data_IF_770815054262
#
_entry.id   IF_770815054262
#
_cell.length_a   1.000
_cell.length_b   1.000
_cell.length_c   1.000
_cell.angle_alpha   90.00
_cell.angle_beta   90.00
_cell.angle_gamma   90.00
#
_symmetry.space_group_name_H-M   'P 1'
#
loop_
_entity.id
_entity.type
_entity.pdbx_description
1 polymer ?
#
# COMPACT_ATOMS: atom_id res chain seq x y z
N UNK A 1 33.70 2.15 -11.02
CA UNK A 1 34.29 2.13 -9.71
C UNK A 1 35.21 2.75 -9.08
N UNK A 2 35.08 4.20 -8.60
CA UNK A 2 36.23 4.93 -7.89
C UNK A 2 37.15 3.99 -7.09
N UNK A 3 38.42 4.17 -7.48
CA UNK A 3 39.30 3.49 -5.83
C UNK A 3 39.09 4.49 -5.16
N UNK A 4 39.24 2.96 -3.27
CA UNK A 4 39.01 3.21 -2.12
C UNK A 4 39.72 4.49 -1.75
N UNK A 5 39.98 5.27 -1.24
CA UNK A 5 41.23 6.42 -1.80
C UNK A 5 41.15 6.62 0.28
N UNK A 6 40.59 6.22 0.78
CA UNK A 6 40.31 7.12 2.48
C UNK A 6 38.89 7.07 2.77
N UNK A 7 38.41 6.96 4.06
CA UNK A 7 37.29 6.81 4.84
C UNK A 7 36.30 7.51 4.38
N UNK A 8 36.21 8.13 3.69
CA UNK A 8 35.26 8.86 2.84
C UNK A 8 34.64 8.73 1.53
N UNK A 9 35.80 8.38 0.98
CA UNK A 9 35.45 6.82 -0.33
C UNK A 9 34.87 5.69 -0.56
N UNK A 10 35.00 5.41 1.13
CA UNK A 10 34.59 4.15 1.81
C UNK A 10 32.89 4.46 2.25
N UNK A 11 32.48 5.46 2.36
CA UNK A 11 31.05 5.94 3.14
C UNK A 11 30.49 6.84 2.14
N UNK A 12 31.24 7.06 0.79
CA UNK A 12 30.65 6.87 -0.25
C UNK A 12 29.90 5.96 -1.33
N UNK A 13 30.88 4.62 -1.33
CA UNK A 13 30.38 3.56 -1.63
C UNK A 13 29.32 2.92 -0.81
N UNK A 14 29.64 2.98 0.41
CA UNK A 14 28.61 2.53 1.37
C UNK A 14 27.17 2.80 1.10
N UNK A 15 26.95 4.20 0.96
CA UNK A 15 26.04 5.00 0.64
C UNK A 15 25.39 4.38 -0.20
N UNK A 16 26.04 4.25 -1.45
CA UNK A 16 25.45 3.45 -2.93
C UNK A 16 24.78 2.43 -2.92
N UNK A 17 25.90 1.33 -1.92
CA UNK A 17 25.35 -0.17 -1.85
C UNK A 17 23.78 -0.03 -1.12
N UNK A 18 23.87 0.67 -0.09
CA UNK A 18 22.58 0.82 0.91
C UNK A 18 21.40 1.30 0.01
N UNK A 19 21.85 2.18 -1.18
CA UNK A 19 20.59 2.68 -1.63
C UNK A 19 20.25 2.09 -2.69
N UNK A 20 21.18 1.23 -3.73
CA UNK A 20 21.04 0.70 -4.88
C UNK A 20 20.62 -0.58 -3.97
N UNK A 21 20.98 -1.48 -3.00
CA UNK A 21 20.55 -2.48 -2.37
C UNK A 21 18.83 -2.49 -1.93
N UNK A 22 19.19 -1.30 -0.79
CA UNK A 22 17.65 -1.10 -0.01
C UNK A 22 15.87 -0.64 -1.82
N UNK A 23 16.65 -0.32 -2.57
CA UNK A 23 15.90 0.15 -3.53
C UNK A 23 15.61 -1.05 -4.14
N UNK A 24 16.20 -1.70 -4.73
CA UNK A 24 15.88 -3.30 -5.20
C UNK A 24 15.33 -4.38 -4.22
N UNK A 25 15.40 -4.09 -3.00
CA UNK A 25 14.55 -5.20 -2.10
C UNK A 25 12.97 -4.61 -1.84
N UNK A 26 12.95 -3.25 -2.19
CA UNK A 26 11.93 -2.45 -1.88
C UNK A 26 10.66 -2.54 -3.16
N UNK A 27 11.41 -2.53 -4.55
CA UNK A 27 10.43 -2.87 -5.44
C UNK A 27 10.42 -4.30 -5.61
N UNK A 28 10.98 -5.32 -4.99
CA UNK A 28 11.05 -7.04 -5.04
C UNK A 28 9.80 -6.87 -4.58
N UNK A 29 9.40 -6.29 -2.84
CA UNK A 29 9.01 -6.97 -2.25
C UNK A 29 7.15 -5.90 -2.54
N UNK A 30 7.48 -4.70 -3.09
CA UNK A 30 6.78 -4.17 -3.52
C UNK A 30 6.01 -4.50 -4.50
N UNK A 31 6.62 -5.55 -5.52
CA UNK A 31 6.13 -6.03 -6.16
C UNK A 31 4.95 -7.30 -6.10
N UNK A 32 5.98 -8.79 -4.91
CA UNK A 32 5.81 -9.40 -4.53
C UNK A 32 4.37 -9.15 -3.68
N UNK A 33 3.84 -8.19 -3.01
CA UNK A 33 3.40 -7.84 -1.68
C UNK A 33 1.38 -7.56 -2.86
N UNK A 34 2.01 -6.86 -3.78
CA UNK A 34 0.56 -6.57 -4.97
C UNK A 34 0.35 -7.63 -5.69
N UNK A 35 1.13 -8.64 -5.68
CA UNK A 35 0.69 -9.90 -6.67
C UNK A 35 0.42 -10.79 -5.83
N UNK A 36 0.29 -10.40 -4.39
CA UNK A 36 -0.11 -11.26 -3.24
C UNK A 36 0.48 -12.77 -2.90
N UNK A 37 1.98 -12.23 -3.92
CA UNK A 37 2.49 -13.17 -3.48
C UNK A 37 3.81 -13.81 -2.32
N UNK A 38 3.12 -14.42 -1.18
CA UNK A 38 4.02 -14.67 -0.09
C UNK A 38 5.04 -15.73 0.18
N UNK A 39 5.96 -15.52 -0.40
CA UNK A 39 7.00 -17.16 -0.54
C UNK A 39 7.96 -16.74 0.51
N UNK A 40 7.61 -15.96 1.56
CA UNK A 40 8.68 -15.69 2.90
C UNK A 40 7.50 -15.85 3.89
N UNK A 41 7.82 -16.71 5.23
CA UNK A 41 7.39 -16.01 6.34
C UNK A 41 7.25 -14.90 6.86
N UNK A 42 8.47 -13.70 7.04
CA UNK A 42 8.30 -12.92 7.32
C UNK A 42 7.04 -11.40 6.78
N UNK A 43 6.78 -10.60 7.66
CA UNK A 43 5.68 -9.43 7.37
C UNK A 43 6.25 -8.70 6.28
N UNK A 44 6.03 -8.85 4.89
CA UNK A 44 6.35 -7.70 3.73
C UNK A 44 6.11 -6.29 4.54
N UNK A 45 4.78 -5.89 4.94
CA UNK A 45 4.83 -4.80 5.55
C UNK A 45 5.55 -3.70 6.56
N UNK A 46 6.08 -4.63 7.18
CA UNK A 46 7.16 -4.49 8.01
C UNK A 46 8.79 -4.71 7.51
N UNK A 47 9.04 -5.51 6.92
CA UNK A 47 10.31 -5.12 6.08
C UNK A 47 10.16 -3.92 5.31
N UNK A 48 9.26 -3.61 4.39
CA UNK A 48 8.95 -2.28 3.36
C UNK A 48 9.16 -0.91 4.37
N UNK A 49 8.16 -1.55 5.29
CA UNK A 49 8.49 0.03 6.66
C UNK A 49 9.61 0.26 6.68
N UNK A 50 10.75 -0.61 7.25
CA UNK A 50 12.05 -0.65 7.84
C UNK A 50 12.78 -0.02 6.73
N UNK A 51 12.72 -0.73 5.02
CA UNK A 51 13.79 -0.27 4.31
C UNK A 51 13.25 0.99 3.20
N UNK A 52 12.26 1.15 3.67
CA UNK A 52 11.89 2.45 3.40
C UNK A 52 12.42 3.77 4.24
N UNK A 53 13.06 3.27 5.52
CA UNK A 53 13.60 4.55 6.58
C UNK A 53 15.06 4.02 5.81
N UNK A 54 15.49 3.18 5.69
CA UNK A 54 17.17 3.11 4.93
C UNK A 54 17.35 3.41 3.92
N UNK A 55 16.15 3.57 3.04
CA UNK A 55 16.18 4.08 1.92
C UNK A 55 16.39 5.75 1.90
N UNK A 56 15.50 6.20 2.48
CA UNK A 56 15.59 7.77 2.83
C UNK A 56 16.66 8.14 3.80
N UNK A 57 17.31 6.79 4.19
CA UNK A 57 18.50 7.55 5.22
C UNK A 57 19.79 7.39 4.23
N UNK A 58 19.85 6.27 3.23
CA UNK A 58 20.68 6.64 2.11
C UNK A 58 20.94 7.21 1.27
N UNK A 59 19.92 8.15 0.56
CA UNK A 59 19.40 9.29 0.07
C UNK A 59 20.15 10.66 0.85
N UNK A 60 19.86 10.83 2.18
CA UNK A 60 20.03 12.06 2.78
C UNK A 60 21.48 11.77 2.71
N UNK A 61 22.36 10.80 2.85
CA UNK A 61 24.18 10.34 3.01
C UNK A 61 24.48 10.64 2.06
N UNK A 62 23.92 10.06 0.77
CA UNK A 62 24.27 10.19 -0.37
C UNK A 62 24.34 11.58 -0.74
N UNK A 63 23.11 12.39 -0.23
CA UNK A 63 23.38 13.74 -0.86
C UNK A 63 24.07 14.66 -0.12
N UNK A 64 24.46 13.72 1.17
CA UNK A 64 25.42 15.01 2.21
C UNK A 64 26.74 14.89 1.56
N UNK A 65 27.24 13.31 1.45
CA UNK A 65 28.55 13.67 1.19
C UNK A 65 28.59 14.29 0.23
N UNK A 66 27.97 14.33 -1.54
CA UNK A 66 27.88 14.64 -2.24
C UNK A 66 27.77 15.99 -2.40
N UNK A 67 27.43 16.70 -1.42
CA UNK A 67 26.99 18.20 -1.47
C UNK A 67 28.07 19.42 -1.87
N UNK A 68 29.00 19.20 -1.79
CA UNK A 68 30.68 20.52 -2.27
C UNK A 68 30.66 20.23 -3.68
N UNK A 69 30.31 19.14 -3.79
CA UNK A 69 30.04 19.02 -6.00
C UNK A 69 28.77 19.72 -6.13
N UNK A 70 27.83 19.26 -5.87
CA UNK A 70 26.50 19.74 -5.73
C UNK A 70 26.28 21.23 -5.83
N UNK A 71 27.06 21.92 -4.44
CA UNK A 71 27.11 23.39 -4.83
C UNK A 71 27.72 24.01 -5.57
N UNK A 72 29.33 23.75 -5.53
CA UNK A 72 30.50 23.89 -6.39
C UNK A 72 29.85 23.64 -7.94
N UNK A 73 29.05 22.85 -7.98
CA UNK A 73 28.40 22.83 -9.95
C UNK A 73 27.30 23.80 -9.91
N UNK A 74 26.01 24.47 -9.01
CA UNK A 74 25.79 25.21 -9.06
C UNK A 74 26.01 26.32 -9.05
N UNK A 75 27.05 27.02 -8.21
CA UNK A 75 27.93 28.29 -8.26
C UNK A 75 28.70 28.31 -8.97
N UNK A 76 29.29 27.23 -9.99
CA UNK A 76 29.79 27.70 -11.33
C UNK A 76 29.05 28.48 -12.52
N UNK A 77 29.98 29.61 -12.50
CA UNK A 77 29.00 30.33 -13.67
C UNK A 77 29.43 29.77 -15.47
N UNK A 78 28.48 30.20 -16.07
CA UNK A 78 29.00 29.49 -17.38
C UNK A 78 30.07 30.26 -18.14
N UNK A 79 31.04 29.02 -18.50
CA UNK A 79 32.18 29.59 -19.01
C UNK A 79 31.96 30.38 -20.55
N UNK A 80 32.60 31.93 -20.18
CA UNK A 80 32.44 32.48 -21.36
C UNK A 80 33.43 32.23 -22.77
N UNK A 81 32.78 31.59 -23.88
CA UNK A 81 33.96 31.08 -24.86
C UNK A 81 34.12 31.52 -25.23
N UNK A 82 34.87 32.74 -24.86
CA UNK A 82 35.52 33.70 -25.39
C UNK A 82 36.78 33.58 -24.66
N UNK A 83 36.96 32.87 -23.50
CA UNK A 83 38.15 32.43 -23.12
C UNK A 83 38.99 31.68 -23.19
N UNK A 84 39.66 31.82 -23.95
CA UNK A 84 40.43 30.69 -24.99
C UNK A 84 41.65 30.16 -24.38
N UNK A 85 42.65 31.64 -23.75
CA UNK A 85 43.34 31.76 -23.38
C UNK A 85 43.92 31.35 -21.51
N UNK A 86 42.55 31.15 -20.79
CA UNK A 86 42.77 30.32 -19.50
C UNK A 86 43.88 28.75 -19.62
N UNK A 87 44.93 28.69 -18.29
CA UNK A 87 45.21 27.53 -18.27
C UNK A 87 44.41 26.21 -18.22
N UNK A 88 44.96 25.20 -18.00
CA UNK A 88 43.44 23.95 -18.00
C UNK A 88 43.30 23.85 -16.39
N UNK A 89 41.97 24.21 -16.10
CA UNK A 89 41.39 23.61 -14.98
C UNK A 89 41.99 22.10 -14.91
N UNK A 90 42.02 21.43 -13.45
CA UNK A 90 42.65 20.17 -13.31
C UNK A 90 40.97 19.75 -13.74
N UNK A 91 40.99 18.57 -14.27
CA UNK A 91 40.04 17.78 -14.44
C UNK A 91 40.39 16.27 -13.51
N UNK A 92 39.49 15.80 -13.72
CA UNK A 92 39.45 14.44 -12.88
C UNK A 92 40.65 14.15 -13.97
N UNK A 93 41.43 12.89 -12.61
CA UNK A 93 42.73 11.76 -13.41
C UNK A 93 41.52 11.68 -14.64
N UNK A 94 42.58 12.05 -15.75
CA UNK A 94 42.30 11.30 -17.03
C UNK A 94 42.31 9.37 -17.35
N UNK A 95 41.48 9.41 -18.21
CA UNK A 95 40.61 8.11 -18.28
C UNK A 95 42.32 7.27 -18.89
N UNK A 96 42.60 6.11 -18.78
CA UNK A 96 43.74 5.36 -19.02
C UNK A 96 43.29 5.57 -20.82
N UNK A 97 44.67 5.60 -21.34
CA UNK A 97 44.92 5.97 -23.01
C UNK A 97 44.37 5.16 -23.48
N UNK A 98 43.26 5.74 -24.28
CA UNK A 98 42.48 4.82 -25.76
C UNK A 98 43.26 5.19 -26.43
N UNK A 99 43.26 4.20 -27.61
CA UNK A 99 44.03 3.92 -28.81
C UNK A 99 44.11 4.79 -29.70
N UNK A 100 45.34 5.53 -30.48
CA UNK A 100 44.85 6.69 -30.86
C UNK A 100 44.13 6.78 -32.47
N UNK A 101 42.93 5.93 -32.62
CA UNK A 101 42.64 5.68 -33.78
C UNK A 101 41.16 6.00 -34.07
N UNK A 102 40.71 6.16 -32.77
CA UNK A 102 39.32 6.15 -32.67
C UNK A 102 38.68 8.01 -32.50
N UNK A 103 38.55 8.33 -32.92
CA UNK A 103 37.78 10.01 -32.61
C UNK A 103 36.04 9.55 -31.60
N UNK A 104 36.31 10.35 -30.55
CA UNK A 104 35.58 9.99 -29.72
C UNK A 104 33.93 11.08 -30.28
N UNK A 105 33.24 9.45 -30.23
CA UNK A 105 32.08 9.34 -30.66
C UNK A 105 31.23 10.76 -29.89
N UNK A 106 30.76 11.78 -30.12
CA UNK A 106 30.15 12.76 -29.49
C UNK A 106 28.93 12.37 -28.76
N UNK A 107 29.28 11.86 -27.70
CA UNK A 107 28.19 11.53 -26.66
C UNK A 107 26.81 12.78 -26.38
N UNK A 108 26.57 13.05 -27.01
CA UNK A 108 25.80 14.22 -26.90
C UNK A 108 25.52 14.74 -24.95
N UNK A 109 26.01 15.79 -24.59
CA UNK A 109 26.13 15.69 -23.23
C UNK A 109 24.91 16.25 -22.90
N UNK A 110 23.81 14.92 -22.54
CA UNK A 110 21.93 15.98 -22.12
C UNK A 110 22.66 17.48 -21.24
N UNK A 111 21.87 18.29 -21.72
CA UNK A 111 22.14 19.18 -20.72
C UNK A 111 21.04 19.96 -19.40
N UNK A 112 21.97 20.37 -18.32
CA UNK A 112 21.62 20.03 -17.22
C UNK A 112 19.94 20.12 -16.77
N UNK A 113 19.48 21.04 -17.89
CA UNK A 113 17.77 21.25 -17.67
C UNK A 113 17.10 19.97 -18.73
N UNK A 114 18.08 19.28 -19.75
CA UNK A 114 17.39 17.89 -19.76
C UNK A 114 17.14 17.00 -19.22
N UNK A 115 18.58 17.02 -18.19
CA UNK A 115 18.40 15.99 -17.38
C UNK A 115 17.06 16.05 -16.62
N UNK A 116 16.88 17.27 -16.14
CA UNK A 116 16.01 17.56 -15.14
C UNK A 116 14.66 17.61 -15.41
N UNK A 117 14.59 18.03 -16.56
CA UNK A 117 13.02 17.76 -17.15
C UNK A 117 12.91 15.93 -17.52
N UNK A 118 14.18 15.32 -17.98
CA UNK A 118 13.88 13.78 -18.09
C UNK A 118 13.69 13.17 -16.70
N UNK A 119 13.96 13.61 -15.74
CA UNK A 119 13.99 12.70 -14.34
C UNK A 119 12.22 13.33 -13.40
N UNK A 120 12.23 14.19 -13.96
CA UNK A 120 10.37 15.06 -13.84
C UNK A 120 9.32 14.49 -14.28
N UNK A 121 10.07 14.29 -15.99
CA UNK A 121 8.69 13.50 -16.91
C UNK A 121 8.67 12.19 -16.52
N UNK A 122 9.43 11.37 -16.13
CA UNK A 122 9.83 10.17 -15.21
C UNK A 122 9.06 10.10 -14.43
N UNK A 123 9.03 10.86 -13.24
CA UNK A 123 8.55 10.94 -12.15
C UNK A 123 6.96 11.00 -11.81
N UNK A 124 6.83 11.79 -13.19
CA UNK A 124 5.47 12.53 -13.51
C UNK A 124 4.65 11.05 -13.85
N UNK A 125 4.93 10.36 -14.64
CA UNK A 125 4.97 9.60 -15.70
C UNK A 125 4.31 8.37 -14.33
N UNK A 126 5.11 8.08 -13.61
CA UNK A 126 5.62 6.96 -12.91
C UNK A 126 4.45 7.09 -11.70
N UNK A 127 4.12 8.09 -10.98
CA UNK A 127 3.35 9.05 -10.56
C UNK A 127 1.55 8.58 -10.75
N UNK A 128 1.56 9.01 -11.98
CA UNK A 128 0.54 9.17 -13.20
C UNK A 128 0.11 7.86 -12.95
N UNK A 129 0.68 6.81 -13.20
CA UNK A 129 0.95 5.36 -13.67
C UNK A 129 0.07 4.24 -13.02
N UNK A 130 0.74 5.07 -11.42
CA UNK A 130 0.43 4.10 -10.11
C UNK A 130 -0.70 4.59 -9.63
N UNK A 131 -0.07 6.15 -9.22
CA UNK A 131 -1.44 6.60 -8.08
C UNK A 131 -2.36 7.60 -8.34
N UNK A 132 -2.40 7.69 -9.81
CA UNK A 132 -3.15 8.84 -10.34
C UNK A 132 -4.85 8.24 -10.54
N UNK A 133 -4.45 7.26 -9.99
CA UNK A 133 -6.05 6.72 -9.50
C UNK A 133 -7.10 7.32 -8.27
N UNK A 134 -6.03 7.84 -7.76
CA UNK A 134 -6.52 8.36 -6.28
C UNK A 134 -7.20 10.01 -6.77
N UNK A 135 -6.93 10.42 -8.17
CA UNK A 135 -7.93 11.66 -8.83
C UNK A 135 -8.77 11.36 -9.18
N UNK A 136 -9.60 10.88 -9.55
CA UNK A 136 -10.72 10.72 -10.46
C UNK A 136 -10.43 11.16 -11.79
N UNK A 137 -10.28 12.22 -12.45
CA UNK A 137 -9.95 12.84 -13.15
C UNK A 137 -8.85 11.85 -14.47
N UNK A 138 -7.87 11.52 -13.58
CA UNK A 138 -6.57 10.99 -13.53
C UNK A 138 -6.36 9.45 -13.66
N UNK A 139 -7.73 8.75 -13.02
CA UNK A 139 -7.64 6.90 -12.61
C UNK A 139 -7.50 6.36 -14.66
N UNK A 140 -7.98 6.87 -15.48
CA UNK A 140 -7.70 6.29 -16.75
C UNK A 140 -6.42 5.94 -17.23
N UNK A 141 -5.36 6.90 -16.41
CA UNK A 141 -3.68 7.20 -16.98
C UNK A 141 -3.25 6.69 -15.84
N UNK A 142 -3.70 5.41 -14.65
CA UNK A 142 -3.12 4.60 -13.91
C UNK A 142 -3.08 3.41 -14.48
N UNK A 143 -2.45 3.06 -15.47
CA UNK A 143 -2.35 1.86 -16.21
C UNK A 143 -1.58 0.89 -15.08
N UNK A 144 -0.77 1.10 -14.08
CA UNK A 144 -0.16 0.20 -13.46
C UNK A 144 -0.55 0.14 -12.46
N UNK A 145 -1.84 0.57 -11.99
CA UNK A 145 -2.27 0.39 -11.01
C UNK A 145 -2.96 -0.52 -10.45
N UNK A 146 -2.48 -1.64 -9.74
CA UNK A 146 -2.61 -3.12 -9.47
C UNK A 146 -4.41 -3.43 -9.23
N UNK A 147 -5.50 -2.30 -8.54
CA UNK A 147 -6.92 -2.51 -8.58
C UNK A 147 -7.31 -1.11 -9.15
N UNK A 148 -8.48 -1.43 -9.62
CA UNK A 148 -9.34 -0.05 -10.42
C UNK A 148 -10.45 0.21 -9.60
N UNK A 149 -10.79 1.04 -9.30
CA UNK A 149 -12.71 1.05 -9.04
C UNK A 149 -13.88 1.20 -10.30
N UNK A 150 -14.60 0.37 -9.76
CA UNK A 150 -15.69 -0.44 -10.92
C UNK A 150 -15.27 -1.82 -11.52
N UNK A 151 -14.25 -1.74 -10.84
CA UNK A 151 -13.94 -3.27 -11.80
C UNK A 151 -13.40 -4.63 -11.05
N UNK A 152 -14.58 -5.15 -10.83
CA UNK A 152 -14.24 -6.80 -9.85
C UNK A 152 -16.20 -7.01 -9.58
N UNK A 153 -16.26 -8.36 -9.37
CA UNK A 153 -17.60 -8.48 -8.67
C UNK A 153 -18.57 -7.76 -8.48
N UNK A 154 -19.37 -7.33 -8.68
CA UNK A 154 -21.08 -6.32 -8.13
C UNK A 154 -20.06 -5.00 -8.16
N UNK A 155 -19.10 -5.11 -9.60
CA UNK A 155 -18.44 -3.57 -9.84
C UNK A 155 -17.90 -3.34 -8.45
N UNK A 156 -16.86 -3.85 -7.56
CA UNK A 156 -16.20 -3.60 -6.37
C UNK A 156 -14.78 -3.99 -6.54
N UNK A 157 -13.84 -3.12 -6.59
CA UNK A 157 -12.18 -4.17 -6.48
C UNK A 157 -12.25 -5.27 -5.36
N UNK A 158 -11.62 -6.17 -5.89
CA UNK A 158 -11.12 -7.28 -4.50
C UNK A 158 -9.55 -7.14 -4.04
N UNK A 159 -9.24 -6.74 -3.03
CA UNK A 159 -8.00 -6.81 -2.69
C UNK A 159 -7.39 -8.22 -2.05
N UNK A 160 -8.51 -9.24 -2.00
CA UNK A 160 -8.07 -10.81 -1.67
C UNK A 160 -9.39 -11.73 -1.83
N UNK A 161 -9.12 -12.24 -2.81
CA UNK A 161 -9.76 -13.52 -2.76
C UNK A 161 -10.26 -14.60 -1.71
N UNK A 162 -11.71 -15.25 -2.19
CA UNK A 162 -11.79 -16.69 -1.25
C UNK A 162 -10.56 -17.33 -1.17
N UNK A 163 -10.40 -17.53 -2.61
CA UNK A 163 -9.40 -18.64 -2.68
C UNK A 163 -8.37 -18.44 -2.17
N UNK A 164 -7.89 -17.37 -2.43
CA UNK A 164 -6.49 -16.77 -1.93
C UNK A 164 -6.57 -16.74 -0.13
N UNK A 165 -7.81 -16.57 0.22
CA UNK A 165 -7.44 -16.44 1.72
C UNK A 165 -8.31 -18.36 2.33
N UNK A 166 -8.24 -19.12 1.58
CA UNK A 166 -8.58 -20.46 1.83
C UNK A 166 -9.77 -20.72 2.57
N UNK A 167 -10.57 -19.68 2.25
CA UNK A 167 -12.16 -19.94 3.25
C UNK A 167 -13.21 -20.27 2.21
N UNK A 168 -13.32 -20.81 0.62
CA UNK A 168 -14.11 -21.04 -0.15
C UNK A 168 -15.04 -22.17 0.79
N UNK A 169 -14.69 -23.27 0.87
CA UNK A 169 -15.18 -23.93 1.97
C UNK A 169 -16.18 -23.95 3.37
N UNK A 170 -15.32 -22.99 4.05
CA UNK A 170 -15.89 -22.46 5.30
C UNK A 170 -16.96 -21.58 5.08
N UNK A 171 -16.60 -20.62 3.94
CA UNK A 171 -17.76 -19.26 4.25
C UNK A 171 -19.17 -20.01 3.18
N UNK A 172 -18.63 -20.55 2.50
CA UNK A 172 -20.06 -21.74 1.84
C UNK A 172 -20.87 -23.04 2.89
N UNK A 173 -20.32 -23.20 3.98
CA UNK A 173 -20.78 -24.17 4.28
C UNK A 173 -22.28 -24.24 5.33
N UNK A 174 -22.87 -24.79 5.59
CA UNK A 174 -24.27 -24.54 5.51
C UNK A 174 -24.78 -24.48 7.24
N UNK A 175 -23.70 -25.11 7.67
CA UNK A 175 -24.00 -24.71 9.23
C UNK A 175 -22.91 -23.72 9.88
N UNK A 176 -22.84 -22.66 9.09
CA UNK A 176 -22.00 -21.48 9.04
C UNK A 176 -22.74 -20.47 10.33
N UNK A 177 -22.34 -20.37 11.18
CA UNK A 177 -22.80 -19.16 12.24
C UNK A 177 -21.43 -17.82 12.76
N UNK A 178 -22.73 -16.83 12.81
CA UNK A 178 -21.77 -15.57 13.67
C UNK A 178 -21.67 -15.98 15.05
N UNK A 179 -20.72 -16.29 15.78
CA UNK A 179 -20.37 -15.85 16.92
C UNK A 179 -20.65 -14.82 17.32
N UNK A 180 -21.16 -14.40 18.36
CA UNK A 180 -21.15 -12.90 19.32
C UNK A 180 -21.34 -13.33 20.43
N UNK A 181 -20.07 -12.77 21.19
CA UNK A 181 -19.58 -12.10 22.79
C UNK A 181 -19.82 -10.98 23.12
N UNK A 182 -20.82 -10.47 23.36
CA UNK A 182 -21.40 -9.15 23.85
C UNK A 182 -21.00 -9.14 25.89
N UNK A 183 -20.75 -8.17 26.28
CA UNK A 183 -20.69 -8.06 28.26
C UNK A 183 -21.44 -9.40 28.99
N UNK A 184 -22.87 -9.46 28.41
CA UNK A 184 -23.56 -10.27 29.51
C UNK A 184 -23.75 -12.15 29.11
N UNK A 185 -23.55 -12.04 27.53
CA UNK A 185 -24.23 -13.02 26.75
C UNK A 185 -23.27 -12.89 25.58
N UNK A 186 -23.28 -14.88 25.09
CA UNK A 186 -23.18 -15.14 24.03
C UNK A 186 -24.08 -15.85 23.20
N UNK A 187 -24.47 -15.57 22.35
CA UNK A 187 -25.41 -15.98 20.99
C UNK A 187 -24.72 -16.42 19.40
N UNK A 188 -25.68 -17.29 18.89
CA UNK A 188 -24.76 -17.89 17.53
C UNK A 188 -26.22 -17.65 16.88
N UNK A 189 -25.81 -17.22 15.63
CA UNK A 189 -26.36 -16.83 14.51
C UNK A 189 -26.05 -17.21 13.07
N UNK A 190 -27.19 -17.36 12.70
CA UNK A 190 -27.41 -18.23 11.25
C UNK A 190 -26.95 -17.05 10.17
N UNK A 191 -26.73 -17.31 9.11
CA UNK A 191 -27.15 -16.04 8.38
C UNK A 191 -28.67 -16.03 8.02
N UNK A 192 -29.73 -16.62 7.75
CA UNK A 192 -30.91 -16.31 7.88
C UNK A 192 -31.51 -15.76 9.06
N UNK A 193 -30.63 -15.88 10.47
CA UNK A 193 -31.18 -15.00 11.66
C UNK A 193 -30.92 -13.72 11.35
N UNK A 194 -29.58 -13.80 11.00
CA UNK A 194 -29.17 -12.32 10.77
C UNK A 194 -29.83 -11.55 9.67
N UNK A 195 -30.19 -12.01 8.46
CA UNK A 195 -31.32 -11.44 7.25
C UNK A 195 -32.60 -11.19 8.13
N UNK A 196 -33.14 -11.73 9.06
CA UNK A 196 -34.62 -11.71 9.83
C UNK A 196 -34.59 -10.58 10.82
N UNK A 197 -32.96 -10.02 11.17
CA UNK A 197 -32.89 -8.47 11.90
C UNK A 197 -33.22 -7.52 11.02
N UNK A 198 -33.44 -6.45 11.91
CA UNK A 198 -33.46 -5.01 11.07
C UNK A 198 -32.74 -4.65 10.14
N UNK A 199 -32.66 -4.93 9.01
CA UNK A 199 -31.38 -4.55 7.79
C UNK A 199 -31.65 -2.66 7.76
N UNK A 200 -30.01 -2.12 7.93
CA UNK A 200 -29.74 -0.96 7.74
C UNK A 200 -28.89 -0.62 6.42
N UNK A 201 -29.64 0.13 5.15
CA UNK A 201 -28.69 0.22 3.81
C UNK A 201 -27.93 1.30 4.09
N UNK A 202 -26.98 1.71 3.49
CA UNK A 202 -26.07 2.99 3.28
C UNK A 202 -25.29 3.02 2.63
N UNK A 203 -24.81 4.14 1.60
CA UNK A 203 -23.75 4.38 0.68
C UNK A 203 -22.67 4.63 1.44
N UNK A 204 -21.98 3.76 1.79
CA UNK A 204 -20.51 3.66 2.48
C UNK A 204 -19.12 3.45 1.65
N UNK A 205 -18.28 4.28 1.81
CA UNK A 205 -16.61 4.14 0.74
C UNK A 205 -15.90 3.26 1.70
N UNK A 206 -15.24 2.26 0.73
CA UNK A 206 -14.00 1.79 0.93
C UNK A 206 -13.11 2.24 0.41
N UNK A 207 -11.89 2.74 1.42
CA UNK A 207 -10.86 2.88 0.98
C UNK A 207 -9.73 2.48 1.28
N UNK A 208 -9.15 1.65 0.30
CA UNK A 208 -7.65 0.66 0.28
C UNK A 208 -6.69 1.08 0.54
N UNK A 209 -5.77 0.67 1.07
CA UNK A 209 -4.35 0.90 1.07
C UNK A 209 -3.19 0.85 -0.39
N UNK A 210 -4.22 0.17 -1.06
CA UNK A 210 -3.46 0.12 -2.66
C UNK A 210 -4.18 1.54 -3.35
N UNK A 211 -4.50 2.12 -2.73
CA UNK A 211 -4.64 3.66 -3.62
C UNK A 211 -6.01 4.17 -3.83
N UNK A 212 -7.11 3.17 -4.06
CA UNK A 212 -8.53 2.94 -4.41
C UNK A 212 -8.83 3.33 -3.56
N UNK A 213 -9.98 3.93 -3.84
CA UNK A 213 -11.07 4.60 -2.99
C UNK A 213 -12.48 3.95 -3.52
N UNK A 214 -13.91 3.81 -2.96
CA UNK A 214 -14.82 3.54 -4.09
C UNK A 214 -16.08 3.32 -2.76
N UNK A 215 -17.43 4.19 -2.99
CA UNK A 215 -18.53 4.06 -2.33
C UNK A 215 -19.17 3.07 -3.40
N UNK A 216 -19.82 2.09 -1.81
CA UNK A 216 -20.82 0.73 -2.40
C UNK A 216 -22.15 0.98 -1.64
N UNK A 217 -23.09 0.65 -2.14
CA UNK A 217 -24.52 0.29 -1.37
C UNK A 217 -24.92 -0.79 -0.83
N UNK A 218 -24.40 -0.52 0.92
CA UNK A 218 -24.03 -2.13 2.09
C UNK A 218 -25.30 -1.64 2.71
N UNK A 219 -26.20 -3.21 2.85
CA UNK A 219 -27.13 -3.46 3.49
C UNK A 219 -26.28 -4.60 4.93
N UNK A 220 -27.34 -4.68 5.88
CA UNK A 220 -26.78 -4.96 7.04
C UNK A 220 -27.40 -4.94 8.14
N UNK A 221 -27.00 -5.28 9.27
CA UNK A 221 -27.33 -5.74 10.90
C UNK A 221 -26.42 -4.32 11.08
N UNK A 222 -27.11 -3.36 11.89
CA UNK A 222 -26.22 -2.43 12.72
C UNK A 222 -25.14 -3.32 13.53
N UNK A 223 -24.04 -3.20 13.82
CA UNK A 223 -23.02 -3.74 14.64
C UNK A 223 -23.63 -3.46 16.02
N UNK A 224 -23.88 -2.12 16.56
CA UNK A 224 -23.93 -1.58 17.87
C UNK A 224 -25.61 -2.73 18.29
N UNK A 225 -26.48 -2.45 17.04
CA UNK A 225 -27.91 -3.64 17.91
C UNK A 225 -27.63 -4.83 17.84
N UNK A 226 -26.65 -5.39 17.29
CA UNK A 226 -26.32 -6.95 17.05
C UNK A 226 -25.86 -7.20 18.76
N UNK A 227 -24.49 -6.25 18.98
CA UNK A 227 -23.97 -6.04 20.14
C UNK A 227 -25.22 -6.12 21.31
N UNK A 228 -25.91 -5.17 21.25
CA UNK A 228 -27.16 -5.14 22.22
C UNK A 228 -27.56 -6.82 22.64
N UNK A 229 -27.92 -7.71 21.44
CA UNK A 229 -28.61 -8.64 21.79
C UNK A 229 -27.77 -9.33 22.32
N UNK A 230 -26.57 -9.56 22.18
CA UNK A 230 -25.83 -10.35 22.98
C UNK A 230 -25.52 -9.58 24.51
N UNK A 231 -26.53 -8.78 25.13
CA UNK A 231 -26.05 -8.01 26.45
C UNK A 231 -25.16 -6.81 26.53
N UNK A 232 -24.73 -6.32 25.47
CA UNK A 232 -23.87 -4.90 25.31
C UNK A 232 -22.28 -5.21 25.12
N UNK A 233 -21.45 -3.67 25.05
CA UNK A 233 -20.69 -3.79 25.13
C UNK A 233 -19.49 -3.46 26.22
N UNK A 234 -18.41 -3.52 26.73
CA UNK A 234 -17.80 -2.94 27.97
C UNK A 234 -17.43 -1.49 27.88
N UNK A 235 -17.37 -1.15 26.70
CA UNK A 235 -16.52 0.38 26.34
C UNK A 235 -14.73 -0.22 25.99
N UNK A 236 -14.56 -0.64 25.86
CA UNK A 236 -13.57 -1.08 25.53
C UNK A 236 -13.35 -1.41 23.70
N UNK A 237 -14.19 -1.62 23.50
CA UNK A 237 -14.04 -1.95 21.70
C UNK A 237 -14.30 -4.21 21.51
N UNK A 238 -14.30 -3.92 20.16
CA UNK A 238 -14.69 -5.52 19.72
C UNK A 238 -13.68 -6.01 19.04
N UNK A 239 -13.05 -7.79 18.92
CA UNK A 239 -12.21 -8.25 18.57
C UNK A 239 -13.08 -8.91 17.35
N UNK A 240 -13.03 -9.11 16.08
CA UNK A 240 -13.03 -9.41 15.09
C UNK A 240 -12.50 -10.23 14.55
N UNK A 241 -13.20 -11.36 14.76
CA UNK A 241 -12.73 -12.92 13.95
C UNK A 241 -12.66 -13.17 12.62
N UNK A 242 -12.32 -13.64 11.54
CA UNK A 242 -12.56 -13.81 10.32
C UNK A 242 -12.47 -15.64 10.18
N UNK A 243 -12.95 -16.36 9.09
CA UNK A 243 -12.89 -17.47 8.97
C UNK A 243 -11.37 -17.76 8.45
N UNK A 244 -10.95 -17.17 7.76
CA UNK A 244 -9.55 -17.00 7.31
C UNK A 244 -8.44 -17.52 8.48
N UNK A 245 -7.65 -18.28 8.26
CA UNK A 245 -6.63 -18.72 9.35
C UNK A 245 -4.89 -18.31 9.66
N UNK A 246 -5.34 -17.62 7.81
CA UNK A 246 -3.38 -16.82 7.76
C UNK A 246 -3.84 -15.56 7.49
N UNK A 247 -2.70 -14.83 8.13
CA UNK A 247 -2.80 -13.26 7.47
C UNK A 247 -3.28 -12.23 8.52
N UNK A 248 -2.41 -10.91 8.39
CA UNK A 248 -2.51 -10.31 9.94
C UNK A 248 -3.69 -9.62 10.23
N UNK A 249 -4.86 -9.30 8.90
CA UNK A 249 -6.28 -9.08 9.48
C UNK A 249 -7.38 -10.51 9.36
N UNK A 250 -6.71 -11.79 9.85
CA UNK A 250 -7.70 -12.51 10.83
C UNK A 250 -8.35 -12.26 11.45
N UNK A 251 -7.81 -11.39 12.47
CA UNK A 251 -8.80 -10.91 13.56
C UNK A 251 -7.73 -9.53 13.67
N UNK A 252 -9.25 -8.23 14.17
CA UNK A 252 -8.70 -7.07 13.65
C UNK A 252 -9.45 -6.48 15.30
N UNK A 253 -8.71 -5.71 15.97
CA UNK A 253 -9.29 -5.03 16.76
C UNK A 253 -10.46 -3.92 16.09
N UNK A 254 -11.30 -3.36 16.84
CA UNK A 254 -12.49 -2.10 16.55
C UNK A 254 -12.31 -1.92 17.77
N UNK A 255 -11.93 -0.23 17.55
CA UNK A 255 -12.69 1.00 18.66
C UNK A 255 -13.97 1.11 18.92
N UNK A 256 -14.17 1.31 20.32
CA UNK A 256 -15.64 1.49 20.61
C UNK A 256 -15.85 2.85 19.71
N UNK A 257 -15.72 3.88 19.02
CA UNK A 257 -16.35 5.04 18.49
C UNK A 257 -16.51 4.32 17.31
N UNK A 258 -16.22 3.28 16.64
CA UNK A 258 -16.91 2.26 15.47
C UNK A 258 -17.94 1.65 15.57
N UNK A 259 -17.80 1.00 16.84
CA UNK A 259 -19.29 0.26 17.47
C UNK A 259 -20.29 1.09 17.50
N UNK A 260 -20.13 2.33 17.87
CA UNK A 260 -21.32 3.45 18.41
C UNK A 260 -21.73 4.24 16.74
N UNK A 261 -20.75 3.37 15.93
CA UNK A 261 -21.45 4.49 15.06
C UNK A 261 -22.44 3.48 14.09
N UNK A 262 -23.78 4.47 13.90
CA UNK A 262 -25.06 3.79 13.52
C UNK A 262 -24.88 3.23 12.19
N UNK A 263 -23.99 3.65 11.48
CA UNK A 263 -23.03 3.38 10.08
C UNK A 263 -22.53 2.07 9.84
N UNK A 264 -21.91 1.58 11.51
CA UNK A 264 -21.05 0.37 11.31
C UNK A 264 -21.88 -0.72 10.87
N UNK A 265 -22.00 -1.88 9.90
CA UNK A 265 -22.54 -2.83 9.46
C UNK A 265 -21.75 -4.58 9.43
N UNK A 266 -23.07 -4.90 10.03
CA UNK A 266 -22.57 -6.50 9.72
C UNK A 266 -23.45 -6.96 8.01
N UNK A 267 -22.81 -6.24 7.40
CA UNK A 267 -23.37 -6.41 6.02
C UNK A 267 -23.36 -7.80 4.93
N UNK A 268 -24.70 -7.60 4.78
CA UNK A 268 -24.76 -9.25 3.97
C UNK A 268 -25.12 -9.19 2.32
N UNK A 269 -25.25 -7.63 2.42
CA UNK A 269 -25.75 -7.75 0.80
C UNK A 269 -24.53 -6.27 0.16
N UNK A 270 -24.30 -6.82 -1.06
CA UNK A 270 -23.54 -5.25 -1.81
C UNK A 270 -24.69 -4.86 -3.00
N UNK A 271 -24.89 -3.69 -3.36
CA UNK A 271 -25.66 -3.19 -4.24
C UNK A 271 -27.35 -4.03 -4.21
N UNK A 272 -27.83 -4.03 -3.55
CA UNK A 272 -28.82 -5.03 -3.35
C UNK A 272 -28.78 -6.36 -3.12
N UNK A 273 -27.68 -6.96 -3.96
CA UNK A 273 -27.43 -8.70 -4.21
C UNK A 273 -26.79 -8.85 -3.30
N UNK A 274 -27.01 -10.37 -2.75
CA UNK A 274 -25.84 -11.32 -1.85
C UNK A 274 -24.77 -10.39 -2.03
N UNK A 275 -23.76 -11.02 -1.11
CA UNK A 275 -22.16 -10.14 -1.69
C UNK A 275 -21.80 -11.63 -1.64
N UNK A 276 -20.70 -11.45 -3.38
CA UNK A 276 -20.16 -11.89 -3.53
C UNK A 276 -19.05 -12.85 -2.17
N UNK A 277 -18.52 -13.72 -2.92
CA UNK A 277 -17.63 -14.79 -1.77
C UNK A 277 -16.35 -13.82 -1.35
N UNK A 278 -15.62 -13.42 -2.34
CA UNK A 278 -14.88 -12.44 -2.60
C UNK A 278 -14.88 -10.90 -1.83
N UNK A 279 -16.19 -10.75 -1.72
CA UNK A 279 -16.25 -9.67 -0.96
C UNK A 279 -16.51 -9.72 0.81
N UNK A 280 -16.75 -11.28 1.24
CA UNK A 280 -16.74 -11.74 2.48
C UNK A 280 -18.42 -12.24 2.72
N UNK A 281 -18.81 -12.86 1.85
CA UNK A 281 -20.04 -14.03 2.02
C UNK A 281 -19.35 -14.79 3.02
N UNK A 282 -19.99 -15.07 4.56
CA UNK A 282 -21.44 -14.66 4.59
C UNK A 282 -22.01 -13.66 5.14
N UNK A 283 -20.96 -12.82 5.95
CA UNK A 283 -20.99 -11.57 6.31
C UNK A 283 -19.80 -10.81 6.26
N UNK A 284 -19.78 -9.72 6.31
CA UNK A 284 -18.07 -8.90 6.48
C UNK A 284 -18.71 -7.69 7.58
N UNK A 285 -18.12 -7.09 7.78
CA UNK A 285 -17.72 -5.40 9.10
C UNK A 285 -17.74 -4.66 7.22
N UNK A 286 -18.48 -3.51 7.66
CA UNK A 286 -17.82 -2.05 7.05
C UNK A 286 -18.42 -1.54 7.72
N UNK A 287 -17.19 -0.27 7.91
CA UNK A 287 -17.24 1.19 8.55
C UNK A 287 -16.79 2.37 8.10
N UNK A 288 -17.72 3.31 8.32
CA UNK A 288 -16.87 4.81 8.01
C UNK A 288 -16.11 5.07 8.32
N UNK A 289 -15.18 5.48 7.46
CA UNK A 289 -13.58 5.70 7.82
C UNK A 289 -12.60 4.95 8.49
N UNK A 290 -12.91 3.39 8.59
CA UNK A 290 -12.30 2.08 8.63
C UNK A 290 -11.45 1.84 7.93
N UNK A 291 -9.96 1.88 7.91
CA UNK A 291 -9.48 0.70 6.59
C UNK A 291 -9.99 0.06 6.20
N UNK A 292 -9.79 -0.37 4.72
CA UNK A 292 -10.56 -1.69 4.46
C UNK A 292 -9.98 -2.97 4.60
N UNK A 293 -8.81 -2.49 4.81
CA UNK A 293 -7.99 -4.12 5.29
C UNK A 293 -8.19 -4.44 6.54
N UNK A 294 -9.02 -3.60 7.71
CA UNK A 294 -9.49 -4.02 8.41
C UNK A 294 -11.20 -3.61 8.63
N UNK A 295 -11.92 -3.47 7.41
CA UNK A 295 -12.81 -4.03 7.03
C UNK A 295 -13.32 -5.56 7.34
N UNK A 296 -13.45 -6.19 8.03
CA UNK A 296 -12.67 -7.70 7.87
C UNK A 296 -13.69 -8.36 7.06
N UNK A 297 -13.84 -9.29 6.38
CA UNK A 297 -14.23 -10.32 5.59
C UNK A 297 -14.72 -11.59 6.38
N UNK A 298 -15.55 -12.41 5.13
CA UNK A 298 -15.85 -14.19 6.33
C UNK A 298 -16.17 -13.73 7.84
N UNK A 299 -16.70 -12.79 8.23
CA UNK A 299 -16.77 -13.26 9.77
C UNK A 299 -17.05 -14.60 10.33
N UNK A 300 -16.28 -15.04 11.23
CA UNK A 300 -16.20 -15.80 12.30
C UNK A 300 -16.95 -15.30 13.90
N UNK A 301 -16.04 -14.81 14.19
CA UNK A 301 -16.39 -13.98 15.17
C UNK A 301 -16.17 -12.76 15.75
N UNK A 302 -17.40 -11.91 16.62
CA UNK A 302 -17.43 -10.71 17.23
C UNK A 302 -17.43 -11.10 18.98
N UNK A 303 -16.47 -10.03 19.62
CA UNK A 303 -16.07 -10.31 21.24
C UNK A 303 -15.48 -9.38 21.51
N UNK A 304 -16.48 -8.94 22.64
CA UNK A 304 -15.75 -7.92 23.47
C UNK A 304 -14.81 -7.61 24.17
N UNK A 305 -13.60 -6.71 24.03
CA UNK A 305 -12.28 -7.01 24.23
C UNK A 305 -12.67 -6.68 25.96
N UNK A 306 -11.45 -7.45 26.40
CA UNK A 306 -11.82 -7.28 28.53
C UNK A 306 -10.88 -6.21 28.72
#
# INVERSE_FOLDING_TARGET
WPPVTGPLSLLERASIGLLVGSALVEVTIGVMNISQWYAFDFSFRRVHFVLAWVLVGSVVLHVAVKLPLIVGFWRARPVDPAAEDAPPRRTWPEQLPTDPGEAPTQTEAVSRRGALIAVGASAGAILLGTAGQTIAPLAPLAVLSPRRPGIGPQGLPINRTAAEAGVEQSARAEDWMLEVAGAQSRIRLTRDDLAALPQTTADLPIACVEGWSQTAIWTGVRLHDLMDLAGGTTGTGLRITSLQVRGAFSRTAMPQVYVEDPLTLVALRLHGDELDIDHGYPARIIAPGRPGVMQTKWLSSIEVLP
#
